data_IF_314403872794
#
_entry.id   IF_314403872794
#
_cell.length_a   1.000
_cell.length_b   1.000
_cell.length_c   1.000
_cell.angle_alpha   90.00
_cell.angle_beta   90.00
_cell.angle_gamma   90.00
#
_symmetry.space_group_name_H-M   'P 1'
#
loop_
_entity.id
_entity.type
_entity.pdbx_description
1 polymer ?
#
# COMPACT_ATOMS: atom_id res chain seq x y z
N UNK A 1 10.28 5.50 3.21
CA UNK A 1 9.23 4.67 2.10
C UNK A 1 9.12 5.05 0.90
N UNK A 2 9.00 4.15 -0.13
CA UNK A 2 8.68 4.38 -0.98
C UNK A 2 7.08 4.41 -1.63
N UNK A 3 6.65 5.36 -2.57
CA UNK A 3 5.38 5.58 -2.86
C UNK A 3 4.45 5.18 -4.12
N UNK A 4 3.57 4.68 -3.89
CA UNK A 4 2.76 4.15 -5.20
C UNK A 4 1.73 4.49 -5.18
N UNK A 5 1.60 5.31 -6.28
CA UNK A 5 -0.02 6.43 -6.49
C UNK A 5 -1.32 5.66 -7.03
N UNK A 6 -2.15 5.49 -6.41
CA UNK A 6 -3.28 4.80 -6.81
C UNK A 6 -4.55 5.16 -7.47
N UNK A 7 -4.31 6.49 -8.30
CA UNK A 7 -5.44 7.11 -8.78
C UNK A 7 -5.97 6.76 -9.85
N UNK A 8 -5.23 6.12 -10.51
CA UNK A 8 -5.59 5.32 -12.03
C UNK A 8 -6.25 3.91 -10.71
N UNK A 9 -7.81 3.96 -11.01
CA UNK A 9 -8.22 2.68 -10.77
C UNK A 9 -9.22 2.61 -11.17
N UNK A 10 -9.99 1.24 -12.04
CA UNK A 10 -10.96 1.03 -12.20
C UNK A 10 -12.58 0.61 -11.47
N UNK A 11 -12.28 1.14 -10.06
CA UNK A 11 -13.31 1.31 -9.07
C UNK A 11 -14.20 2.52 -9.26
N UNK A 12 -13.15 3.54 -9.89
CA UNK A 12 -13.74 4.77 -10.29
C UNK A 12 -14.46 5.16 -11.60
N UNK A 13 -15.66 5.31 -11.23
CA UNK A 13 -16.84 5.13 -12.54
C UNK A 13 -16.14 6.30 -13.48
N UNK A 14 -15.57 7.03 -13.46
CA UNK A 14 -14.88 7.79 -14.63
C UNK A 14 -14.13 7.12 -15.25
N UNK A 15 -12.95 6.95 -14.47
CA UNK A 15 -11.86 6.09 -14.71
C UNK A 15 -12.11 4.54 -15.68
N UNK A 16 -13.43 4.37 -14.95
CA UNK A 16 -13.82 3.22 -15.68
C UNK A 16 -14.16 3.01 -17.18
N UNK A 17 -15.05 4.45 -17.03
CA UNK A 17 -15.95 4.80 -18.40
C UNK A 17 -15.12 5.06 -19.40
N UNK A 18 -13.67 5.95 -19.16
CA UNK A 18 -12.31 6.19 -19.77
C UNK A 18 -11.65 4.89 -20.78
N UNK A 19 -11.45 4.22 -19.87
CA UNK A 19 -10.77 2.86 -20.05
C UNK A 19 -11.38 2.44 -21.27
N UNK A 20 -13.01 1.70 -20.58
CA UNK A 20 -13.90 1.28 -21.86
C UNK A 20 -14.24 2.09 -23.47
N UNK A 21 -14.34 3.23 -23.25
CA UNK A 21 -14.38 4.37 -24.21
C UNK A 21 -12.46 4.46 -25.24
N UNK A 22 -11.47 4.09 -24.52
CA UNK A 22 -10.30 4.60 -25.14
C UNK A 22 -9.96 5.95 -24.87
N UNK A 23 -10.85 6.39 -23.95
CA UNK A 23 -10.45 8.28 -23.67
C UNK A 23 -8.75 8.43 -23.54
N UNK A 24 -8.11 8.62 -24.26
CA UNK A 24 -6.38 8.71 -24.30
C UNK A 24 -6.45 10.23 -23.37
N UNK A 25 -7.45 11.04 -23.49
CA UNK A 25 -7.29 12.37 -23.10
C UNK A 25 -7.24 12.28 -21.51
N UNK A 26 -8.41 11.59 -20.64
CA UNK A 26 -8.74 11.35 -20.08
C UNK A 26 -7.50 11.01 -18.87
N UNK A 27 -6.96 9.82 -19.70
CA UNK A 27 -6.21 8.81 -19.25
C UNK A 27 -4.97 9.66 -19.09
N UNK A 28 -4.04 10.46 -19.86
CA UNK A 28 -3.34 11.38 -19.77
C UNK A 28 -3.43 12.07 -19.17
N UNK A 29 -4.50 12.81 -18.87
CA UNK A 29 -4.33 14.25 -17.98
C UNK A 29 -4.32 13.43 -16.53
N UNK A 30 -4.55 12.29 -16.25
CA UNK A 30 -4.49 11.68 -14.75
C UNK A 30 -3.12 11.08 -14.39
N UNK A 31 -2.75 10.63 -16.00
CA UNK A 31 -1.60 9.91 -15.74
C UNK A 31 -0.09 11.34 -15.26
N UNK A 32 -0.94 12.55 -15.96
CA UNK A 32 0.11 13.46 -15.54
C UNK A 32 0.21 14.19 -14.33
N UNK A 33 -1.25 14.19 -13.71
CA UNK A 33 -1.13 14.87 -12.25
C UNK A 33 -0.40 14.04 -11.44
N UNK A 34 -0.72 11.91 -11.51
CA UNK A 34 0.52 11.56 -10.53
C UNK A 34 1.76 11.57 -10.93
N UNK A 35 2.34 11.94 -12.07
CA UNK A 35 3.62 12.18 -12.29
C UNK A 35 3.98 13.20 -11.64
N UNK A 36 3.50 14.36 -11.69
CA UNK A 36 3.67 15.92 -11.13
C UNK A 36 3.64 15.38 -9.46
N UNK A 37 3.17 14.31 -8.78
CA UNK A 37 3.00 13.81 -7.41
C UNK A 37 4.71 13.13 -7.58
N UNK A 38 5.71 12.87 -8.40
CA UNK A 38 6.78 12.23 -8.76
C UNK A 38 6.54 11.20 -7.71
N UNK A 39 5.69 10.25 -7.64
CA UNK A 39 5.58 8.87 -6.44
C UNK A 39 7.05 8.00 -7.54
N UNK A 40 7.51 6.93 -6.44
CA UNK A 40 8.35 6.09 -7.01
C UNK A 40 8.17 4.85 -7.81
N UNK A 41 6.22 4.74 -8.00
CA UNK A 41 5.44 3.86 -9.03
C UNK A 41 4.30 4.62 -9.00
N UNK A 42 3.65 4.40 -10.88
CA UNK A 42 2.51 4.49 -10.57
C UNK A 42 1.67 3.64 -11.01
N UNK A 43 0.14 3.06 -10.46
CA UNK A 43 -0.46 1.98 -9.98
C UNK A 43 -1.13 2.02 -11.65
N UNK A 44 -1.69 0.69 -11.89
CA UNK A 44 -2.40 0.76 -12.79
C UNK A 44 -3.50 -0.33 -12.75
N UNK A 45 -4.50 0.27 -12.15
CA UNK A 45 -5.57 -0.86 -11.15
C UNK A 45 -6.60 -0.83 -12.56
N UNK A 46 -6.48 -1.86 -13.25
CA UNK A 46 -7.75 -2.57 -14.25
C UNK A 46 -8.50 -3.47 -14.29
N UNK A 47 -8.50 -4.36 -12.85
CA UNK A 47 -9.45 -5.41 -12.44
C UNK A 47 -9.02 -6.69 -12.96
N UNK A 48 -9.82 -7.42 -13.37
CA UNK A 48 -10.03 -8.78 -14.14
C UNK A 48 -9.33 -8.50 -15.65
N UNK A 49 -9.96 -7.28 -16.25
CA UNK A 49 -9.72 -6.70 -17.45
C UNK A 49 -10.15 -7.91 -18.22
N UNK A 50 -11.85 -8.31 -18.23
CA UNK A 50 -11.76 -9.53 -19.16
C UNK A 50 -12.67 -8.99 -19.88
N UNK A 51 -13.14 -9.63 -21.51
CA UNK A 51 -14.26 -9.15 -22.11
C UNK A 51 -13.95 -7.83 -23.02
N UNK A 52 -14.73 -6.53 -22.90
CA UNK A 52 -14.45 -5.43 -23.31
C UNK A 52 -13.08 -4.79 -22.23
N UNK A 53 -12.29 -5.46 -21.55
CA UNK A 53 -11.24 -4.64 -21.07
C UNK A 53 -9.97 -5.50 -21.50
N UNK A 54 -10.14 -6.33 -22.29
CA UNK A 54 -9.07 -7.22 -22.83
C UNK A 54 -7.68 -6.25 -23.44
N UNK A 55 -6.91 -6.18 -23.04
CA UNK A 55 -5.78 -5.43 -23.67
C UNK A 55 -5.93 -4.04 -22.85
N UNK A 56 -6.54 -3.37 -21.88
CA UNK A 56 -6.47 -2.46 -21.13
C UNK A 56 -4.83 -2.55 -20.37
N UNK A 57 -4.06 -3.87 -20.07
CA UNK A 57 -2.73 -3.09 -19.73
C UNK A 57 -2.07 -2.86 -20.58
N UNK A 58 -1.96 -3.34 -21.84
CA UNK A 58 -0.98 -3.30 -22.60
C UNK A 58 -1.06 -2.11 -23.43
N UNK A 59 -2.14 -1.14 -23.53
CA UNK A 59 -2.73 0.19 -23.97
C UNK A 59 -2.37 1.10 -22.70
N UNK A 60 -2.37 0.68 -21.26
CA UNK A 60 -2.20 1.95 -20.29
C UNK A 60 -1.08 1.89 -20.54
N UNK A 61 0.08 0.73 -20.28
CA UNK A 61 1.47 0.69 -20.23
C UNK A 61 2.00 1.85 -21.48
N UNK A 62 1.45 1.58 -22.39
CA UNK A 62 1.90 2.00 -23.50
C UNK A 62 1.79 3.50 -23.23
N UNK A 63 0.72 4.05 -23.07
CA UNK A 63 0.55 5.40 -22.69
C UNK A 63 1.25 5.83 -21.72
N UNK A 64 1.53 5.47 -20.38
CA UNK A 64 2.74 5.58 -19.17
C UNK A 64 4.33 5.77 -19.63
N UNK A 65 4.12 4.89 -20.36
CA UNK A 65 6.10 4.52 -21.04
C UNK A 65 5.87 5.97 -22.08
N UNK A 66 5.33 6.51 -22.71
CA UNK A 66 5.20 7.64 -23.62
C UNK A 66 5.38 9.06 -23.04
N UNK A 67 4.93 8.67 -21.59
CA UNK A 67 4.90 9.91 -20.87
C UNK A 67 5.76 10.15 -19.53
N UNK A 68 6.19 9.02 -18.97
CA UNK A 68 7.42 8.92 -18.04
C UNK A 68 8.27 7.66 -17.89
N UNK A 69 9.27 7.87 -16.92
CA UNK A 69 10.53 6.81 -16.65
C UNK A 69 10.13 6.22 -15.41
N UNK A 70 8.71 6.93 -14.84
CA UNK A 70 8.44 6.33 -13.60
C UNK A 70 7.80 5.27 -13.36
N UNK A 71 8.45 3.60 -12.97
CA UNK A 71 8.41 2.54 -13.01
C UNK A 71 6.48 2.16 -12.96
N UNK A 72 6.11 1.22 -13.20
CA UNK A 72 4.65 0.29 -12.87
C UNK A 72 4.58 -0.39 -12.16
N UNK A 73 3.75 -0.20 -10.89
CA UNK A 73 2.86 -0.93 -10.54
C UNK A 73 1.59 -1.92 -11.59
N UNK A 74 1.46 -3.10 -11.42
CA UNK A 74 0.57 -3.78 -13.05
C UNK A 74 0.01 -4.42 -11.89
N UNK A 75 -1.73 -3.68 -11.79
CA UNK A 75 -2.15 -4.20 -10.68
C UNK A 75 -4.02 -4.81 -11.71
N UNK A 76 -3.56 -6.07 -11.39
CA UNK A 76 -4.83 -7.02 -11.54
C UNK A 76 -4.38 -8.47 -11.22
N UNK A 77 -5.74 -9.00 -11.56
CA UNK A 77 -6.08 -10.53 -10.80
C UNK A 77 -5.77 -11.41 -12.10
N UNK A 78 -5.56 -10.82 -13.59
CA UNK A 78 -5.42 -11.49 -14.55
C UNK A 78 -3.76 -11.88 -15.01
N UNK A 79 -3.43 -12.71 -14.48
CA UNK A 79 -1.72 -13.18 -15.06
C UNK A 79 -1.26 -12.75 -16.59
N UNK A 80 -1.81 -12.89 -17.67
CA UNK A 80 -1.97 -13.27 -18.56
C UNK A 80 -1.95 -11.69 -19.59
N UNK A 81 -2.71 -10.39 -18.86
CA UNK A 81 -2.68 -9.08 -18.56
C UNK A 81 -1.01 -8.48 -18.17
N UNK A 82 -0.77 -8.82 -16.82
CA UNK A 82 0.40 -8.54 -16.33
C UNK A 82 1.37 -9.42 -16.97
N UNK A 83 1.21 -10.28 -17.46
CA UNK A 83 2.31 -10.67 -18.77
C UNK A 83 2.91 -9.73 -19.85
N UNK A 84 1.52 -9.92 -20.71
CA UNK A 84 1.14 -8.85 -21.87
C UNK A 84 1.97 -7.09 -21.30
N UNK A 85 1.64 -6.69 -20.31
CA UNK A 85 2.22 -5.44 -19.81
C UNK A 85 3.77 -5.06 -19.31
N UNK A 86 4.35 -6.43 -18.59
CA UNK A 86 5.92 -6.75 -18.20
C UNK A 86 6.21 -7.11 -19.80
N UNK A 87 5.84 -7.64 -20.70
CA UNK A 87 6.63 -7.45 -21.80
C UNK A 87 6.68 -6.15 -22.74
N UNK A 88 6.59 -5.32 -22.31
CA UNK A 88 6.40 -4.02 -23.04
C UNK A 88 7.38 -3.49 -22.39
N UNK A 89 8.10 -3.51 -20.96
CA UNK A 89 8.45 -2.71 -19.92
C UNK A 89 9.83 -2.11 -20.80
N UNK A 90 10.12 -1.28 -20.59
CA UNK A 90 11.46 -1.07 -21.20
C UNK A 90 13.09 -1.35 -20.15
N UNK A 91 12.25 -1.38 -18.94
CA UNK A 91 13.09 -1.49 -17.89
C UNK A 91 12.28 -2.36 -16.46
N UNK A 92 11.66 -3.31 -16.44
CA UNK A 92 10.75 -4.26 -16.11
C UNK A 92 11.51 -4.82 -14.79
N UNK A 93 12.78 -4.78 -14.67
CA UNK A 93 13.49 -5.04 -13.13
C UNK A 93 12.71 -3.93 -12.23
N UNK A 94 12.34 -3.04 -12.18
CA UNK A 94 12.20 -2.02 -11.65
C UNK A 94 10.60 -1.21 -11.28
N UNK A 95 9.63 -2.31 -12.26
CA UNK A 95 8.71 -2.49 -12.12
C UNK A 95 8.16 -2.97 -10.96
N UNK A 96 6.76 -3.06 -11.00
CA UNK A 96 6.09 -4.41 -9.35
C UNK A 96 4.81 -4.74 -9.90
N UNK A 97 4.96 -6.46 -10.07
CA UNK A 97 3.37 -7.00 -10.25
C UNK A 97 2.52 -6.88 -8.82
N UNK A 98 1.51 -5.97 -8.73
CA UNK A 98 0.42 -6.02 -8.04
C UNK A 98 -0.95 -7.13 -8.00
N UNK A 99 -1.20 -8.50 -7.75
CA UNK A 99 -0.15 -8.91 -6.08
C UNK A 99 0.05 -10.16 -7.08
N UNK A 100 0.61 -11.31 -5.90
CA UNK A 100 0.13 -12.50 -5.72
C UNK A 100 -0.51 -12.74 -4.06
N UNK A 101 -1.33 -13.98 -4.39
CA UNK A 101 -1.72 -14.34 -2.75
C UNK A 101 -0.59 -16.18 -2.55
N UNK A 102 -0.92 -16.84 -1.65
CA UNK A 102 -0.40 -17.94 -1.06
C UNK A 102 -1.14 -18.75 -2.04
N UNK A 103 -2.02 -18.61 -3.25
CA UNK A 103 -2.91 -19.47 -3.63
C UNK A 103 -1.66 -20.41 -4.63
N UNK A 104 -1.75 -21.62 -4.52
CA UNK A 104 -0.87 -22.38 -5.47
C UNK A 104 -0.13 -22.25 -7.29
N UNK A 105 -1.57 -21.56 -7.67
CA UNK A 105 -2.10 -21.96 -9.19
C UNK A 105 -1.29 -20.03 -9.11
N UNK A 106 -2.04 -19.31 -8.82
CA UNK A 106 -1.36 -18.11 -8.62
C UNK A 106 -0.14 -17.68 -8.41
N UNK A 107 0.16 -17.96 -7.28
CA UNK A 107 1.39 -18.02 -7.02
C UNK A 107 2.86 -18.55 -7.66
N UNK A 108 2.63 -19.60 -8.75
CA UNK A 108 3.18 -20.38 -9.44
C UNK A 108 3.63 -19.30 -10.37
N UNK A 109 2.13 -18.86 -11.25
CA UNK A 109 1.89 -18.52 -12.85
C UNK A 109 2.88 -16.74 -12.16
N UNK A 110 2.78 -16.16 -11.27
CA UNK A 110 2.90 -14.31 -11.12
C UNK A 110 4.53 -14.69 -10.62
N UNK A 111 5.32 -15.46 -10.23
CA UNK A 111 6.87 -15.63 -9.59
C UNK A 111 7.56 -16.29 -11.02
N UNK A 112 6.56 -16.98 -12.05
CA UNK A 112 7.43 -17.54 -13.44
C UNK A 112 7.39 -15.81 -14.12
N UNK A 113 6.42 -15.07 -13.93
CA UNK A 113 6.44 -13.68 -14.45
C UNK A 113 7.72 -13.32 -14.02
N UNK A 114 7.57 -12.83 -12.69
CA UNK A 114 8.79 -12.21 -11.94
C UNK A 114 10.05 -12.33 -12.36
N UNK A 115 10.22 -13.69 -12.28
CA UNK A 115 11.74 -14.59 -12.84
C UNK A 115 12.00 -14.11 -13.89
N UNK A 116 11.10 -14.12 -15.22
CA UNK A 116 11.39 -14.06 -16.62
C UNK A 116 11.70 -12.76 -16.70
N UNK A 117 10.78 -11.58 -15.95
CA UNK A 117 11.28 -10.06 -16.10
C UNK A 117 12.04 -9.27 -15.11
N UNK A 118 12.44 -10.02 -14.13
CA UNK A 118 13.26 -9.27 -13.00
C UNK A 118 12.66 -8.80 -11.99
N UNK A 119 11.61 -8.55 -11.98
CA UNK A 119 10.60 -7.30 -11.56
C UNK A 119 10.08 -7.71 -10.41
N UNK A 120 9.87 -6.70 -9.41
CA UNK A 120 9.61 -7.05 -7.91
C UNK A 120 8.36 -7.21 -7.99
N UNK A 121 7.13 -7.96 -6.89
CA UNK A 121 6.09 -8.41 -6.52
C UNK A 121 5.29 -8.14 -5.52
N UNK A 122 4.28 -7.97 -5.15
CA UNK A 122 3.57 -7.40 -3.78
C UNK A 122 2.75 -8.76 -3.69
N UNK A 123 3.02 -9.41 -2.51
CA UNK A 123 2.47 -10.47 -1.79
C UNK A 123 1.47 -10.77 -0.92
N UNK A 124 0.73 -11.22 -1.37
CA UNK A 124 -0.71 -10.63 -0.15
C UNK A 124 -0.55 -11.70 0.89
N UNK A 125 -0.56 -11.96 2.04
CA UNK A 125 -1.10 -12.97 2.83
C UNK A 125 -2.48 -13.37 3.01
N UNK A 126 -2.45 -13.78 2.17
CA UNK A 126 -4.23 -14.80 2.38
C UNK A 126 -3.94 -15.58 1.51
N UNK A 127 -5.28 -16.74 1.20
CA UNK A 127 -5.16 -17.43 0.58
C UNK A 127 -6.93 -18.15 -0.15
N UNK A 128 -7.38 -18.49 -0.95
CA UNK A 128 -9.01 -18.32 -1.26
C UNK A 128 -9.31 -19.55 -0.01
N UNK A 129 -8.55 -20.44 1.02
CA UNK A 129 -9.07 -21.27 1.42
C UNK A 129 -9.31 -20.43 2.97
N UNK A 130 -8.52 -19.83 3.61
CA UNK A 130 -8.70 -19.33 5.26
C UNK A 130 -9.06 -17.79 5.00
N UNK A 131 -9.27 -17.29 3.21
CA UNK A 131 -9.31 -15.71 3.55
C UNK A 131 -7.98 -14.75 3.87
N UNK A 132 -8.31 -13.84 4.59
CA UNK A 132 -7.33 -13.21 5.03
C UNK A 132 -7.44 -13.11 6.63
N UNK A 133 -5.97 -13.71 7.18
CA UNK A 133 -5.85 -14.22 8.11
C UNK A 133 -6.15 -13.10 9.70
N UNK A 134 -6.60 -13.64 10.73
CA UNK A 134 -6.95 -12.10 11.22
C UNK A 134 -5.46 -11.88 12.56
N UNK A 135 -4.70 -13.19 12.94
CA UNK A 135 -3.65 -13.15 13.55
C UNK A 135 -2.40 -12.94 12.83
N UNK A 136 -1.69 -12.19 13.34
CA UNK A 136 0.31 -11.74 12.47
C UNK A 136 0.65 -12.92 12.57
N UNK A 137 0.79 -14.01 13.71
CA UNK A 137 1.50 -15.38 13.41
C UNK A 137 0.66 -15.91 12.01
N UNK A 138 -0.25 -15.86 12.00
CA UNK A 138 -0.90 -16.74 10.23
C UNK A 138 -0.09 -16.20 9.69
N UNK A 139 -0.47 -14.90 9.05
CA UNK A 139 0.37 -14.10 7.99
C UNK A 139 1.28 -14.45 8.04
N UNK A 140 2.03 -14.17 8.76
CA UNK A 140 3.86 -14.64 9.27
C UNK A 140 4.03 -15.80 8.13
N UNK A 141 3.27 -17.02 8.68
CA UNK A 141 3.43 -18.79 8.07
C UNK A 141 2.75 -18.48 6.61
N UNK A 142 1.65 -18.00 5.81
CA UNK A 142 1.57 -17.75 4.60
C UNK A 142 2.73 -16.78 4.36
N UNK A 143 3.94 -16.11 4.70
CA UNK A 143 5.07 -14.85 3.91
C UNK A 143 5.88 -16.33 4.32
N UNK A 144 6.28 -17.38 4.81
CA UNK A 144 7.08 -18.11 4.73
C UNK A 144 6.76 -19.16 3.22
N UNK A 145 5.22 -19.50 2.92
CA UNK A 145 4.79 -20.27 2.38
C UNK A 145 5.27 -19.55 1.13
N UNK A 146 4.97 -18.69 0.92
CA UNK A 146 5.78 -17.64 -0.54
C UNK A 146 6.80 -17.75 -1.07
N UNK A 147 7.29 -17.20 0.20
CA UNK A 147 9.04 -16.85 -0.06
C UNK A 147 9.63 -18.37 -0.48
N UNK A 148 8.99 -19.70 0.53
CA UNK A 148 10.02 -20.48 -0.02
C UNK A 148 9.44 -20.91 -1.75
N UNK A 149 8.49 -20.27 -2.17
CA UNK A 149 8.42 -20.60 -3.81
C UNK A 149 9.40 -19.99 -4.40
N UNK A 150 9.53 -18.55 -4.17
CA UNK A 150 10.24 -17.57 -4.71
C UNK A 150 11.39 -17.98 -4.62
N UNK A 151 12.33 -18.42 -3.57
CA UNK A 151 13.72 -18.74 -3.07
C UNK A 151 13.77 -20.03 -4.44
N UNK A 152 13.05 -20.82 -4.80
CA UNK A 152 13.08 -22.31 -5.41
C UNK A 152 12.99 -21.58 -6.99
N UNK A 153 12.62 -20.23 -7.49
CA UNK A 153 12.36 -19.86 -8.40
C UNK A 153 13.40 -18.69 -8.50
N UNK A 154 14.89 -18.13 -8.00
CA UNK A 154 15.60 -17.15 -7.40
C UNK A 154 15.51 -15.92 -7.44
N UNK A 155 13.81 -15.52 -6.58
CA UNK A 155 13.52 -14.12 -6.45
C UNK A 155 14.03 -13.92 -5.33
N UNK A 156 14.67 -12.72 -4.97
CA UNK A 156 15.75 -11.75 -4.13
C UNK A 156 14.22 -11.43 -2.92
N UNK A 157 14.73 -11.68 -1.83
CA UNK A 157 13.69 -10.90 -0.78
C UNK A 157 13.74 -10.07 -0.78
N UNK A 158 14.27 -9.10 -1.38
CA UNK A 158 14.43 -7.60 -1.48
C UNK A 158 13.32 -7.15 -2.37
N UNK A 159 13.07 -8.15 -3.33
CA UNK A 159 12.15 -8.19 -4.57
C UNK A 159 10.65 -8.35 -4.13
N UNK A 160 10.27 -8.78 -3.22
CA UNK A 160 9.34 -9.36 -2.26
C UNK A 160 8.71 -8.54 -1.36
N UNK A 161 7.63 -7.47 -1.83
CA UNK A 161 6.49 -6.74 -0.77
C UNK A 161 5.71 -7.34 0.07
N UNK A 162 5.83 -7.65 0.70
CA UNK A 162 4.13 -8.85 1.57
C UNK A 162 3.44 -7.52 1.87
N UNK A 163 1.99 -7.85 1.55
CA UNK A 163 0.83 -6.83 1.75
C UNK A 163 0.18 -7.90 3.32
N UNK A 164 0.21 -7.48 4.59
CA UNK A 164 -0.21 -7.96 5.39
C UNK A 164 -1.98 -7.73 5.11
N UNK A 165 -2.71 -7.12 4.44
CA UNK A 165 -3.88 -7.24 4.20
C UNK A 165 -4.63 -6.06 5.43
N UNK A 166 -4.97 -4.89 5.08
CA UNK A 166 -5.84 -4.12 6.33
C UNK A 166 -6.84 -4.15 5.99
N UNK A 167 -8.02 -4.31 7.13
CA UNK A 167 -9.23 -4.20 6.87
C UNK A 167 -9.57 -2.85 7.41
N UNK A 168 -11.03 -2.17 6.93
CA UNK A 168 -10.94 -1.06 7.43
C UNK A 168 -11.40 -1.06 8.89
N UNK A 169 -11.41 -0.24 9.80
CA UNK A 169 -11.05 0.34 11.56
C UNK A 169 -12.52 0.77 11.53
N UNK A 170 -13.53 0.97 10.85
CA UNK A 170 -14.79 0.78 11.10
C UNK A 170 -15.65 -0.39 10.90
N UNK A 171 -15.07 -1.71 10.18
CA UNK A 171 -15.13 -2.72 10.72
C UNK A 171 -15.08 -3.65 11.24
N UNK A 172 -13.49 -3.77 12.06
CA UNK A 172 -12.66 -4.65 12.79
C UNK A 172 -11.65 -3.61 12.94
N UNK A 173 -11.63 -3.13 13.88
CA UNK A 173 -10.49 -2.00 13.94
C UNK A 173 -9.31 -2.68 14.80
N UNK A 174 -9.25 -4.18 15.03
CA UNK A 174 -8.55 -4.92 15.88
C UNK A 174 -7.41 -5.32 14.69
N UNK A 175 -7.94 -5.34 13.43
CA UNK A 175 -7.12 -5.81 12.11
C UNK A 175 -5.71 -4.35 11.86
N UNK A 176 -6.03 -3.39 12.43
CA UNK A 176 -5.14 -1.87 11.97
C UNK A 176 -4.00 -2.70 12.68
N UNK A 177 -3.86 -2.48 14.23
CA UNK A 177 -3.00 -3.54 15.23
C UNK A 177 -2.28 -4.46 14.39
N UNK A 178 -2.90 -5.38 14.31
CA UNK A 178 -2.61 -6.56 13.68
C UNK A 178 -1.53 -6.57 12.43
N UNK A 179 -2.27 -5.76 11.52
CA UNK A 179 -1.22 -5.24 10.74
C UNK A 179 0.10 -4.92 10.40
N UNK A 180 0.12 -3.23 11.99
CA UNK A 180 1.56 -3.14 12.14
C UNK A 180 2.04 -4.04 12.99
N UNK A 181 1.53 -5.42 13.65
CA UNK A 181 2.13 -6.15 14.38
C UNK A 181 2.84 -7.45 13.39
N UNK A 182 2.13 -7.50 12.16
CA UNK A 182 2.90 -8.63 10.97
C UNK A 182 3.96 -7.95 10.30
N UNK A 183 3.99 -6.26 9.83
CA UNK A 183 4.80 -5.65 9.10
C UNK A 183 6.39 -5.70 10.43
N UNK A 184 6.03 -5.60 11.34
CA UNK A 184 7.00 -6.05 12.27
C UNK A 184 8.04 -7.24 12.15
N UNK A 185 6.94 -8.32 12.36
CA UNK A 185 7.26 -9.79 12.59
C UNK A 185 7.62 -9.94 11.04
N UNK A 186 7.77 -9.83 9.94
CA UNK A 186 7.73 -9.38 8.84
C UNK A 186 9.54 -9.37 8.64
N UNK A 187 9.65 -7.83 9.33
CA UNK A 187 10.85 -7.15 9.15
C UNK A 187 12.04 -7.96 10.21
N UNK A 188 11.74 -8.60 11.04
CA UNK A 188 12.72 -9.45 12.05
C UNK A 188 12.64 -10.80 11.71
N UNK A 189 11.74 -11.21 10.61
CA UNK A 189 11.52 -13.12 9.98
C UNK A 189 12.53 -13.63 9.18
N UNK A 190 12.83 -12.58 8.74
CA UNK A 190 13.73 -13.08 7.00
C UNK A 190 15.24 -11.93 6.95
N UNK A 191 16.25 -12.75 6.79
CA UNK A 191 17.42 -12.73 6.33
C UNK A 191 17.93 -13.17 5.36
N UNK A 192 18.28 -12.52 3.96
CA UNK A 192 17.94 -10.70 4.04
C UNK A 192 16.60 -10.52 4.11
N UNK A 193 16.57 -9.15 4.68
CA UNK A 193 15.23 -8.73 4.54
C UNK A 193 14.41 -8.83 3.69
N UNK A 194 12.72 -9.42 3.63
CA UNK A 194 11.99 -8.67 2.86
C UNK A 194 11.28 -7.16 2.77
N UNK A 195 10.72 -7.02 2.06
CA UNK A 195 10.10 -5.58 1.79
C UNK A 195 8.61 -5.85 2.59
N UNK A 196 8.02 -4.84 2.93
CA UNK A 196 6.63 -4.89 3.03
C UNK A 196 5.74 -3.40 2.57
N UNK A 197 4.45 -3.47 2.07
CA UNK A 197 3.80 -2.75 1.25
C UNK A 197 2.35 -2.82 2.47
N UNK A 198 1.99 -1.70 2.20
CA UNK A 198 -0.01 -1.99 2.10
C UNK A 198 -0.49 -0.88 1.30
N UNK A 199 -1.87 -1.12 1.28
CA UNK A 199 -3.29 -0.63 0.61
C UNK A 199 -3.66 0.55 1.79
N UNK A 200 -2.93 1.75 1.87
CA UNK A 200 -2.99 2.91 2.76
C UNK A 200 -4.60 2.79 2.83
N UNK A 201 -4.97 3.37 1.58
CA UNK A 201 -6.78 3.70 1.60
C UNK A 201 -7.54 2.63 2.27
N UNK A 202 -7.17 1.37 2.64
CA UNK A 202 -8.06 0.38 2.87
C UNK A 202 -8.31 0.56 4.27
N UNK A 203 -7.51 1.13 5.22
CA UNK A 203 -7.43 1.28 6.73
C UNK A 203 -9.05 1.95 6.97
N UNK A 204 -9.25 3.03 6.30
CA UNK A 204 -10.46 4.01 6.19
C UNK A 204 -11.33 4.00 5.15
N UNK A 205 -11.53 2.78 4.59
CA UNK A 205 -12.88 2.25 4.01
C UNK A 205 -14.12 2.24 4.13
N UNK A 206 -14.66 2.79 4.05
CA UNK A 206 -16.37 2.70 4.84
C UNK A 206 -16.81 4.18 5.77
N UNK A 207 -15.53 4.46 6.03
CA UNK A 207 -15.45 5.97 7.13
C UNK A 207 -15.95 6.96 6.13
N UNK A 208 -16.46 7.79 7.44
CA UNK A 208 -16.78 8.98 6.78
C UNK A 208 -15.78 9.67 6.11
N UNK A 209 -16.55 10.42 4.85
CA UNK A 209 -15.17 10.62 4.26
C UNK A 209 -13.70 12.05 4.87
N UNK A 210 -14.50 12.68 5.88
CA UNK A 210 -13.74 13.71 6.25
C UNK A 210 -13.03 13.22 7.52
N UNK A 211 -13.68 11.81 7.77
CA UNK A 211 -12.11 11.16 8.85
C UNK A 211 -11.24 10.19 7.90
N UNK A 212 -11.34 9.99 6.83
CA UNK A 212 -10.23 9.36 6.02
C UNK A 212 -8.89 10.03 5.99
N UNK A 213 -8.64 11.10 5.87
CA UNK A 213 -7.57 11.56 5.48
C UNK A 213 -6.56 11.71 6.65
N UNK A 214 -7.05 11.47 7.62
CA UNK A 214 -6.69 11.70 8.91
C UNK A 214 -6.44 10.28 9.38
N UNK A 215 -7.34 9.56 9.50
CA UNK A 215 -6.69 7.70 9.15
C UNK A 215 -5.77 7.21 8.66
N UNK A 216 -5.81 7.95 6.97
CA UNK A 216 -4.45 7.06 6.63
C UNK A 216 -3.39 7.62 6.59
N UNK A 217 -3.20 9.19 7.14
CA UNK A 217 -1.90 9.70 7.60
C UNK A 217 -1.37 9.07 8.92
N UNK A 218 -2.36 8.76 9.83
CA UNK A 218 -1.99 8.46 11.13
C UNK A 218 -1.30 6.84 11.03
N UNK A 219 -2.25 6.23 10.30
CA UNK A 219 -1.47 4.68 9.98
C UNK A 219 -0.68 4.69 9.30
N UNK A 220 0.20 5.03 8.27
CA UNK A 220 1.09 5.53 7.84
C UNK A 220 2.19 5.68 8.31
N UNK A 221 2.13 6.57 9.44
CA UNK A 221 3.33 6.96 10.21
C UNK A 221 3.42 5.66 11.65
N UNK A 222 2.20 5.38 11.73
CA UNK A 222 2.44 4.12 12.47
C UNK A 222 3.15 2.98 11.80
N UNK A 223 2.91 2.86 10.80
CA UNK A 223 3.12 1.43 10.02
C UNK A 223 5.03 1.98 9.43
N UNK A 224 4.98 3.06 9.34
CA UNK A 224 6.31 3.54 8.79
C UNK A 224 7.44 3.15 9.96
N UNK A 225 6.81 3.38 11.85
CA UNK A 225 7.77 2.83 12.43
C UNK A 225 7.46 1.50 13.16
N UNK A 226 7.07 0.66 12.66
CA UNK A 226 7.07 -0.50 12.40
C UNK A 226 7.60 -1.57 11.23
N UNK A 227 8.46 -0.73 10.81
CA UNK A 227 9.34 -0.85 9.17
C UNK A 227 8.63 -0.95 7.88
N UNK A 228 7.40 -0.26 7.78
CA UNK A 228 7.10 -0.43 6.47
C UNK A 228 7.32 0.16 5.08
N UNK A 229 7.85 -0.42 3.64
CA UNK A 229 8.84 -0.04 3.26
C UNK A 229 8.60 0.61 1.94
N UNK A 230 6.72 0.20 1.61
CA UNK A 230 6.29 0.98 0.40
C UNK A 230 5.00 1.06 1.26
N UNK A 231 3.92 2.12 0.65
CA UNK A 231 2.31 2.30 0.29
C UNK A 231 1.98 2.43 -1.11
N UNK A 232 0.83 2.19 -1.13
CA UNK A 232 -0.15 2.43 -2.47
C UNK A 232 -1.07 3.10 -1.65
N UNK A 233 -0.98 4.91 -2.27
CA UNK A 233 -1.89 5.60 -1.53
C UNK A 233 -2.42 6.66 -2.28
N UNK A 234 -3.16 7.72 -2.14
CA UNK A 234 -3.59 8.43 -2.89
C UNK A 234 -2.53 9.63 -3.12
N UNK A 235 -1.87 9.84 -3.88
CA UNK A 235 -0.84 10.98 -4.49
C UNK A 235 -1.29 12.10 -4.31
N UNK A 236 -2.92 12.20 -4.61
CA UNK A 236 -3.14 14.06 -5.03
C UNK A 236 -3.50 14.16 -3.19
N UNK A 237 -3.31 13.44 -1.71
CA UNK A 237 -3.23 14.09 -0.38
C UNK A 237 -1.51 14.76 -0.06
N UNK A 238 -2.05 16.06 -0.39
CA UNK A 238 -0.27 16.90 -0.63
C UNK A 238 -0.20 16.58 0.78
N UNK A 239 -0.89 16.63 2.09
CA UNK A 239 -0.80 16.14 3.58
C UNK A 239 -0.06 15.19 3.63
N UNK A 240 -0.60 13.98 3.39
CA UNK A 240 0.39 12.65 3.27
C UNK A 240 1.63 12.75 2.73
N UNK A 241 1.67 13.52 1.81
CA UNK A 241 3.27 13.06 0.72
C UNK A 241 4.21 14.48 1.68
N UNK A 242 3.66 15.41 2.28
CA UNK A 242 4.51 16.03 3.35
C UNK A 242 4.37 15.60 4.52
N UNK A 243 4.16 14.63 5.25
CA UNK A 243 4.09 14.23 6.46
C UNK A 243 5.29 12.95 5.88
N UNK A 244 4.96 11.97 5.07
CA UNK A 244 5.93 11.50 4.98
C UNK A 244 7.14 11.60 4.43
N UNK A 245 7.48 12.65 3.89
CA UNK A 245 8.81 13.44 3.68
C UNK A 245 9.51 14.17 5.11
N UNK A 246 8.25 14.47 6.18
CA UNK A 246 9.14 14.68 7.53
C UNK A 246 9.17 13.97 8.01
N UNK A 247 8.82 12.37 8.04
CA UNK A 247 9.00 11.34 8.84
C UNK A 247 10.56 10.94 8.37
N UNK A 248 10.75 10.79 6.95
CA UNK A 248 11.78 10.23 6.20
C UNK A 248 12.92 11.21 6.53
N UNK A 249 12.45 12.48 6.52
CA UNK A 249 14.06 13.30 6.65
C UNK A 249 14.55 13.62 8.19
N UNK A 250 13.73 13.43 9.36
CA UNK A 250 13.19 13.55 10.49
C UNK A 250 13.19 15.09 10.86
N UNK A 251 12.80 15.87 9.99
CA UNK A 251 12.62 17.20 10.34
C UNK A 251 11.42 18.42 10.63
N UNK A 252 10.81 18.15 11.14
CA UNK A 252 9.27 18.72 11.53
C UNK A 252 9.52 20.00 11.75
N UNK A 253 8.64 20.56 11.23
CA UNK A 253 8.42 22.29 10.58
C UNK A 253 7.32 22.06 11.68
N UNK A 254 7.07 21.70 12.07
CA UNK A 254 5.65 22.69 13.02
C UNK A 254 5.47 21.39 14.36
N UNK A 255 4.52 21.92 15.46
CA UNK A 255 4.24 20.55 16.64
C UNK A 255 3.80 19.96 16.19
N UNK A 256 2.27 20.07 15.38
CA UNK A 256 1.73 18.06 14.63
C UNK A 256 3.16 16.99 14.06
N UNK A 257 3.48 18.20 13.20
CA UNK A 257 4.99 17.12 12.62
C UNK A 257 5.73 16.77 13.85
N UNK A 258 5.84 17.09 14.90
CA UNK A 258 6.80 16.64 16.03
C UNK A 258 6.23 14.97 16.39
N UNK A 259 4.34 15.80 17.16
CA UNK A 259 3.77 14.66 17.42
C UNK A 259 3.46 13.30 16.41
N UNK A 260 3.61 13.51 15.25
CA UNK A 260 3.58 12.49 13.86
C UNK A 260 5.04 11.62 14.41
N UNK A 261 6.08 12.54 14.13
CA UNK A 261 7.41 11.87 14.61
C UNK A 261 7.91 10.90 16.11
N UNK A 262 7.53 11.90 16.91
CA UNK A 262 6.97 10.93 17.98
C UNK A 262 6.00 9.33 18.08
N UNK A 263 4.80 9.85 17.23
CA UNK A 263 4.42 8.44 17.17
C UNK A 263 5.30 7.43 16.22
N UNK A 264 5.97 7.78 15.41
CA UNK A 264 6.90 7.15 14.71
C UNK A 264 8.07 6.35 15.28
N UNK A 265 8.29 7.02 16.19
CA UNK A 265 9.65 6.62 17.52
C UNK A 265 9.07 5.67 18.42
N UNK A 266 7.97 6.07 19.19
CA UNK A 266 7.33 5.08 20.29
C UNK A 266 7.14 4.30 18.83
N UNK A 267 6.50 3.76 18.06
CA UNK A 267 6.47 2.51 17.43
C UNK A 267 7.60 1.74 16.76
N UNK A 268 9.00 2.60 16.98
CA UNK A 268 10.23 2.07 16.20
C UNK A 268 10.84 1.48 17.91
N UNK A 269 10.29 2.19 18.88
CA UNK A 269 11.14 1.90 20.28
C UNK A 269 10.05 0.58 21.16
N UNK A 270 9.25 0.08 20.69
CA UNK A 270 8.18 -0.60 21.25
C UNK A 270 7.35 -0.38 22.43
N UNK A 271 7.44 1.09 22.67
CA UNK A 271 6.44 1.99 23.22
C UNK A 271 5.08 2.15 23.13
N UNK A 272 4.37 2.65 24.76
CA UNK A 272 2.92 2.71 24.56
C UNK A 272 2.43 4.05 24.17
N UNK A 273 1.14 4.59 23.48
CA UNK A 273 1.02 5.81 23.55
C UNK A 273 0.86 6.48 24.94
N UNK A 274 0.82 5.99 26.52
CA UNK A 274 1.42 6.24 27.25
C UNK A 274 2.66 7.18 27.43
N UNK A 275 3.97 6.95 26.78
CA UNK A 275 5.11 7.69 26.44
C UNK A 275 4.69 9.18 25.95
N UNK A 276 3.99 9.31 24.92
CA UNK A 276 3.68 10.34 23.78
C UNK A 276 3.25 11.88 24.73
N UNK A 277 4.11 12.85 24.97
CA UNK A 277 3.38 14.02 25.14
C UNK A 277 3.00 14.89 23.85
N UNK A 278 1.76 15.70 23.99
CA UNK A 278 1.19 16.21 23.42
C UNK A 278 0.50 17.72 23.78
N UNK A 279 0.29 18.52 23.08
CA UNK A 279 -0.81 19.90 23.53
C UNK A 279 -1.67 19.46 23.72
N UNK A 280 -2.35 19.26 24.83
CA UNK A 280 -4.24 18.91 25.22
C UNK A 280 -5.15 20.08 25.12
N UNK A 281 -4.37 21.24 24.92
CA UNK A 281 -5.16 22.76 24.44
C UNK A 281 -5.35 22.32 22.64
N UNK A 282 -4.38 22.32 22.11
CA UNK A 282 -4.51 21.77 20.71
C UNK A 282 -5.45 20.56 19.72
N UNK A 283 -6.46 21.35 19.29
CA UNK A 283 -7.29 20.67 18.88
C UNK A 283 -6.71 19.28 17.86
N UNK A 284 -6.45 19.64 16.64
CA UNK A 284 -5.57 18.98 15.90
C UNK A 284 -4.49 17.72 16.54
N UNK A 285 -3.55 18.33 17.18
CA UNK A 285 -2.98 16.81 18.29
C UNK A 285 -4.03 16.20 18.67
N UNK A 286 -4.50 17.16 19.66
CA UNK A 286 -5.89 15.72 20.29
C UNK A 286 -6.63 14.70 19.17
N UNK A 287 -6.91 15.25 17.93
CA UNK A 287 -7.44 14.60 17.33
C UNK A 287 -6.28 13.07 16.73
N UNK A 288 -5.12 13.90 16.21
CA UNK A 288 -3.71 13.16 15.68
C UNK A 288 -4.00 11.61 16.60
N UNK A 289 -3.61 12.09 17.87
CA UNK A 289 -3.57 11.64 19.08
C UNK A 289 -4.74 10.84 19.48
N UNK A 290 -6.17 10.71 19.71
CA UNK A 290 -7.21 9.57 19.67
C UNK A 290 -7.39 9.12 18.48
N UNK A 291 -6.55 9.48 17.08
CA UNK A 291 -6.82 8.35 16.28
C UNK A 291 -5.91 7.15 15.86
N UNK A 292 -4.52 7.54 16.49
CA UNK A 292 -3.44 6.51 16.86
C UNK A 292 -3.60 5.57 17.78
N UNK A 293 -4.22 5.93 18.81
CA UNK A 293 -5.23 5.47 20.05
C UNK A 293 -6.04 4.52 19.41
N UNK A 294 -7.04 5.22 18.51
CA UNK A 294 -8.03 3.99 17.94
C UNK A 294 -7.21 2.73 17.01
N UNK A 295 -6.63 3.40 16.08
CA UNK A 295 -5.89 2.29 15.27
C UNK A 295 -4.86 1.23 15.58
N UNK A 296 -4.56 1.65 17.50
CA UNK A 296 -3.62 0.73 17.97
C UNK A 296 -4.34 -0.07 19.21
N UNK A 297 -6.00 0.27 18.84
CA UNK A 297 -6.85 -0.76 19.84
C UNK A 297 -7.18 -0.02 20.87
N UNK A 298 -6.21 1.04 21.28
CA UNK A 298 -6.23 1.07 22.60
C UNK A 298 -7.67 1.59 22.89
N UNK A 299 -8.47 2.74 22.16
CA UNK A 299 -10.01 3.54 22.59
C UNK A 299 -11.23 2.62 21.26
N UNK A 300 -11.96 2.56 21.68
CA UNK A 300 -13.28 2.14 20.66
C UNK A 300 -13.81 3.26 19.55
N UNK A 301 -13.68 2.78 18.30
CA UNK A 301 -13.95 3.52 16.75
C UNK A 301 -15.31 3.93 17.19
N UNK A 302 -15.64 5.14 16.97
CA UNK A 302 -16.88 5.42 16.52
C UNK A 302 -17.00 6.80 15.40
N UNK A 303 -17.84 6.60 14.89
CA UNK A 303 -18.19 7.97 13.69
C UNK A 303 -17.82 9.37 14.14
N UNK A 304 -17.81 9.62 15.65
CA UNK A 304 -17.83 10.65 16.33
C UNK A 304 -16.69 10.85 16.99
N UNK A 305 -15.84 10.09 17.24
CA UNK A 305 -14.53 9.83 18.03
C UNK A 305 -13.47 11.03 18.02
N UNK A 306 -13.82 12.04 17.04
CA UNK A 306 -13.38 12.93 17.05
C UNK A 306 -14.17 14.62 17.72
N UNK A 307 -15.18 13.99 17.92
CA UNK A 307 -16.33 15.17 18.61
C UNK A 307 -15.62 15.41 19.87
N UNK A 308 -15.30 16.30 19.74
CA UNK A 308 -15.04 17.25 21.30
C UNK A 308 -15.56 17.71 22.51
#
# INVERSE_FOLDING_TARGET
MKLISENLHIISKSTKEAVLNRDEIYIKNLLQKQIETSPDWIDLNIGPARGAFAGTMQWLVSLAQDMTSIPLSLDSTNADEIELGMSLAKNSENWIINSTSADLTRLNRVTDIAAKYGCNIIALTMNSELGIPKESDKRLELAFEITAVTEEKGIENNKIYFDPLILPVCVDQTQAAEALNTIRMLKESFDPQVMTTIGLSNVSNGCPKELRPLINRVFMVLAMGCGLDSAIVDSFDSELLRINHVIEQQTPQNSHDKLYLNLYDMMQAFEDTDSIEYDKTDIEQIKIFKTAEILLNKKVYSNSYLEI
#
